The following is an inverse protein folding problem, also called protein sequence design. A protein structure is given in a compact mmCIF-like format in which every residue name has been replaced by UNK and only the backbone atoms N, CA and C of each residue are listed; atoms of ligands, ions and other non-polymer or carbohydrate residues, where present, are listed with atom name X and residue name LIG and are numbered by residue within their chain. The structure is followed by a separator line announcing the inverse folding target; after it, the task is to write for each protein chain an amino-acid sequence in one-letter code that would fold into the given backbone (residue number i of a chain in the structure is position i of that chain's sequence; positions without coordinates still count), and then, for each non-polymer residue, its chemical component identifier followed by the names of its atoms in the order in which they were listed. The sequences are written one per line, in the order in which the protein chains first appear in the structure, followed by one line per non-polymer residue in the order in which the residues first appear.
data_IF_026278514869
#
_entry.id   IF_026278514869
#
_cell.length_a   1.000
_cell.length_b   1.000
_cell.length_c   1.000
_cell.angle_alpha   90.00
_cell.angle_beta   90.00
_cell.angle_gamma   90.00
#
_symmetry.space_group_name_H-M   'P 1'
#
loop_
_entity.id
_entity.type
_entity.pdbx_description
1 polymer ?
#
# COMPACT_ATOMS: atom_id res chain seq x y z
N UNK A 1 -13.69 -26.62 30.20
CA UNK A 1 -13.18 -26.79 28.87
C UNK A 1 -11.70 -26.53 29.19
N UNK A 2 -11.34 -28.12 28.26
CA UNK A 2 -9.55 -27.48 28.33
C UNK A 2 -9.24 -26.87 27.34
N UNK A 3 -8.02 -26.22 27.05
CA UNK A 3 -7.48 -26.27 26.13
C UNK A 3 -7.59 -26.78 24.79
N UNK A 4 -7.12 -28.16 24.95
CA UNK A 4 -7.13 -28.79 24.07
C UNK A 4 -8.82 -29.36 23.50
N UNK A 5 -10.09 -29.05 24.18
CA UNK A 5 -11.00 -29.14 23.49
C UNK A 5 -11.54 -27.44 22.41
N UNK A 6 -10.91 -26.28 22.79
CA UNK A 6 -11.09 -25.07 22.05
C UNK A 6 -10.11 -25.53 20.70
N UNK A 7 -8.69 -26.42 20.87
CA UNK A 7 -7.95 -26.52 19.47
C UNK A 7 -8.73 -27.06 18.79
N UNK A 8 -9.17 -28.04 19.21
CA UNK A 8 -10.25 -28.86 18.58
C UNK A 8 -11.17 -28.48 17.80
N UNK A 9 -12.23 -27.41 18.81
CA UNK A 9 -13.13 -26.63 17.80
C UNK A 9 -12.34 -25.66 16.59
N UNK A 10 -11.53 -24.81 16.74
CA UNK A 10 -10.80 -24.47 16.22
C UNK A 10 -10.54 -24.86 14.62
N UNK A 11 -9.37 -26.42 14.49
CA UNK A 11 -9.17 -26.84 14.05
C UNK A 11 -10.66 -27.24 12.67
N UNK A 12 -11.49 -28.13 13.65
CA UNK A 12 -12.67 -28.40 12.78
C UNK A 12 -14.37 -27.60 13.15
N UNK A 13 -14.33 -26.60 12.98
CA UNK A 13 -15.57 -25.49 13.21
C UNK A 13 -16.80 -26.10 12.38
N UNK A 14 -17.86 -26.10 13.11
CA UNK A 14 -19.26 -26.84 12.19
C UNK A 14 -19.33 -26.01 11.29
N UNK A 15 -19.65 -26.31 9.97
CA UNK A 15 -20.10 -25.43 8.89
C UNK A 15 -21.49 -25.24 8.79
N UNK A 16 -21.79 -23.85 8.73
CA UNK A 16 -23.58 -23.71 8.24
C UNK A 16 -23.62 -22.78 7.41
N UNK A 17 -24.78 -22.38 6.72
CA UNK A 17 -25.03 -21.55 5.70
C UNK A 17 -23.79 -20.39 5.77
N UNK A 18 -23.32 -19.61 6.65
CA UNK A 18 -22.36 -18.43 6.87
C UNK A 18 -21.17 -18.98 6.53
N UNK A 19 -20.58 -20.51 6.61
CA UNK A 19 -19.48 -21.04 6.45
C UNK A 19 -19.48 -21.84 4.89
N UNK A 20 -20.61 -22.32 4.30
CA UNK A 20 -20.58 -22.70 3.37
C UNK A 20 -20.09 -21.67 1.82
N UNK A 21 -21.06 -20.53 2.42
CA UNK A 21 -20.98 -19.40 1.11
C UNK A 21 -20.06 -18.07 1.18
N UNK A 22 -19.12 -18.57 2.34
CA UNK A 22 -17.58 -18.13 1.74
C UNK A 22 -16.84 -19.22 2.01
N UNK A 23 -17.38 -20.36 1.92
CA UNK A 23 -15.74 -21.44 2.06
C UNK A 23 -14.95 -21.19 3.07
N UNK A 24 -15.88 -21.55 4.21
CA UNK A 24 -14.81 -21.09 5.41
C UNK A 24 -13.85 -22.87 5.49
N UNK A 25 -14.39 -23.74 4.74
CA UNK A 25 -13.63 -25.04 5.30
C UNK A 25 -12.81 -25.66 4.61
N UNK A 26 -12.40 -24.57 3.55
CA UNK A 26 -11.10 -24.63 2.42
C UNK A 26 -10.25 -23.20 3.07
N UNK A 27 -11.36 -22.05 3.31
CA UNK A 27 -10.21 -20.72 4.28
C UNK A 27 -9.61 -21.21 4.89
N UNK A 28 -10.10 -21.64 6.39
CA UNK A 28 -9.55 -22.22 8.03
C UNK A 28 -8.32 -23.31 7.27
N UNK A 29 -8.77 -24.08 6.02
CA UNK A 29 -7.81 -25.43 6.27
C UNK A 29 -6.25 -24.99 5.75
N UNK A 30 -6.38 -23.58 5.08
CA UNK A 30 -5.08 -23.01 4.21
C UNK A 30 -3.87 -22.65 5.82
N UNK A 31 -3.97 -22.85 6.87
CA UNK A 31 -3.03 -22.59 7.89
C UNK A 31 -2.56 -24.11 8.13
N UNK A 32 -1.31 -24.52 8.64
CA UNK A 32 -0.61 -25.80 8.91
C UNK A 32 -1.69 -26.26 10.23
N UNK A 33 -1.36 -27.35 10.50
CA UNK A 33 -2.21 -27.90 11.86
C UNK A 33 -1.48 -27.25 12.61
N UNK A 34 -2.27 -27.10 13.85
CA UNK A 34 -1.84 -26.60 15.26
C UNK A 34 -1.07 -27.05 15.79
N UNK A 35 -0.43 -28.61 15.80
CA UNK A 35 0.33 -29.76 16.30
C UNK A 35 1.69 -29.65 15.28
N UNK A 36 1.55 -28.57 14.20
CA UNK A 36 2.75 -29.19 13.37
C UNK A 36 3.09 -27.45 13.37
N UNK A 37 2.76 -26.65 13.85
CA UNK A 37 3.94 -25.47 14.16
C UNK A 37 4.93 -25.34 15.00
N UNK A 38 5.60 -24.74 14.27
CA UNK A 38 6.87 -24.43 14.91
C UNK A 38 6.97 -24.06 16.24
N UNK A 39 6.04 -23.03 16.48
CA UNK A 39 5.74 -22.23 17.48
C UNK A 39 4.77 -21.75 17.77
N UNK A 40 3.53 -21.19 18.76
CA UNK A 40 3.02 -20.26 19.13
C UNK A 40 2.38 -19.20 18.17
N UNK A 41 3.55 -18.40 17.59
CA UNK A 41 3.50 -17.25 16.38
C UNK A 41 3.34 -17.73 15.00
N UNK A 42 3.41 -18.80 14.78
CA UNK A 42 3.25 -19.18 13.50
C UNK A 42 2.14 -19.65 12.61
N UNK A 43 1.22 -19.33 13.66
CA UNK A 43 -0.61 -19.07 13.43
C UNK A 43 -0.78 -17.99 12.55
N UNK A 44 -0.26 -17.04 13.73
CA UNK A 44 -0.56 -15.38 13.20
C UNK A 44 0.09 -14.75 12.02
N UNK A 45 1.62 -15.45 12.12
CA UNK A 45 2.36 -15.10 10.83
C UNK A 45 1.55 -15.82 9.76
N UNK A 46 1.06 -16.79 9.43
CA UNK A 46 0.34 -17.20 8.32
C UNK A 46 -0.70 -16.48 8.06
N UNK A 47 -1.90 -16.22 9.12
CA UNK A 47 -2.87 -15.57 8.83
C UNK A 47 -2.70 -13.69 8.18
N UNK A 48 -1.50 -13.04 8.94
CA UNK A 48 -1.31 -11.70 8.81
C UNK A 48 -1.64 -11.72 6.88
N UNK A 49 -0.27 -12.92 6.59
CA UNK A 49 -0.17 -12.51 5.00
C UNK A 49 -1.06 -13.35 3.86
N UNK A 50 -2.37 -13.81 4.23
CA UNK A 50 -2.85 -15.13 3.51
C UNK A 50 -4.34 -13.71 3.98
N UNK A 51 -4.62 -12.43 4.84
CA UNK A 51 -5.67 -11.95 4.88
C UNK A 51 -4.99 -10.91 3.66
N UNK A 52 -3.71 -10.74 4.15
CA UNK A 52 -2.53 -9.40 2.85
C UNK A 52 -3.21 -10.21 1.24
N UNK A 53 -3.18 -11.10 0.87
CA UNK A 53 -3.20 -11.55 -0.16
C UNK A 53 -4.89 -11.64 -0.56
N UNK A 54 -5.44 -12.10 0.27
CA UNK A 54 -7.02 -11.83 -0.16
C UNK A 54 -7.73 -10.08 -0.28
N UNK A 55 -6.83 -8.72 0.55
CA UNK A 55 -7.32 -7.28 0.45
C UNK A 55 -6.47 -7.31 -1.01
N UNK A 56 -5.06 -7.84 -1.08
CA UNK A 56 -4.58 -7.79 -2.73
C UNK A 56 -5.26 -7.97 -3.75
N UNK A 57 -5.96 -8.75 -3.57
CA UNK A 57 -6.79 -9.88 -4.57
C UNK A 57 -7.96 -8.99 -5.12
N UNK A 58 -8.94 -7.99 -4.05
CA UNK A 58 -9.79 -6.96 -3.92
C UNK A 58 -9.10 -6.16 -4.52
N UNK A 59 -7.96 -5.09 -3.84
CA UNK A 59 -7.76 -3.93 -4.95
C UNK A 59 -7.06 -4.55 -6.28
N UNK A 60 -7.08 -5.24 -6.42
CA UNK A 60 -6.34 -5.74 -7.85
C UNK A 60 -7.40 -5.48 -8.55
N UNK A 61 -8.72 -6.27 -8.24
CA UNK A 61 -10.05 -6.46 -9.22
C UNK A 61 -10.62 -4.86 -8.70
N UNK A 62 -10.65 -4.35 -7.68
CA UNK A 62 -11.17 -3.32 -8.20
C UNK A 62 -10.32 -2.05 -8.80
N UNK A 63 -9.02 -2.22 -9.32
CA UNK A 63 -7.96 -1.33 -10.10
C UNK A 63 -8.47 -1.82 -11.34
N UNK A 64 -8.86 -2.89 -11.82
CA UNK A 64 -9.24 -3.24 -12.79
C UNK A 64 -10.99 -2.16 -13.29
N UNK A 65 -11.53 -2.81 -12.72
CA UNK A 65 -12.73 -1.83 -12.86
C UNK A 65 -12.77 -0.17 -12.90
N UNK A 66 -11.47 0.08 -12.27
CA UNK A 66 -11.12 1.92 -12.42
C UNK A 66 -10.57 1.57 -14.00
N UNK A 67 -9.68 0.68 -14.23
CA UNK A 67 -9.69 1.44 -15.72
C UNK A 67 -10.91 1.54 -16.61
N UNK A 68 -11.80 1.09 -16.69
CA UNK A 68 -12.68 0.74 -17.29
C UNK A 68 -13.33 2.08 -17.10
N UNK A 69 -14.07 2.58 -15.60
CA UNK A 69 -14.23 3.64 -15.54
C UNK A 69 -14.05 4.78 -15.88
N UNK A 70 -12.04 4.95 -15.64
CA UNK A 70 -11.78 5.92 -16.11
C UNK A 70 -11.73 6.29 -17.70
N UNK A 71 -11.44 5.35 -18.25
CA UNK A 71 -12.03 5.19 -19.99
C UNK A 71 -13.51 5.56 -20.31
N UNK A 72 -14.51 5.61 -19.49
CA UNK A 72 -16.07 6.47 -19.49
C UNK A 72 -16.13 7.61 -18.68
N UNK A 73 -14.85 8.04 -18.21
CA UNK A 73 -15.24 9.67 -17.58
C UNK A 73 -15.81 9.43 -16.53
N UNK A 74 -16.56 8.03 -15.77
CA UNK A 74 -17.44 8.02 -15.00
C UNK A 74 -17.10 8.22 -13.56
N UNK A 75 -16.29 9.71 -13.48
CA UNK A 75 -15.19 10.60 -12.34
C UNK A 75 -16.67 9.85 -11.08
N UNK A 76 -17.28 9.83 -10.45
CA UNK A 76 -17.66 9.32 -9.47
C UNK A 76 -17.70 8.01 -8.50
N UNK A 77 -17.83 7.59 -9.69
CA UNK A 77 -17.69 5.83 -9.77
C UNK A 77 -15.97 5.38 -9.30
N UNK A 78 -15.25 6.25 -10.23
CA UNK A 78 -14.09 6.16 -9.94
C UNK A 78 -13.37 6.42 -8.53
N UNK A 79 -13.67 7.77 -8.02
CA UNK A 79 -13.51 7.91 -6.72
C UNK A 79 -13.84 6.54 -6.00
N UNK A 80 -15.27 6.30 -5.55
CA UNK A 80 -15.71 5.63 -4.70
C UNK A 80 -14.55 4.20 -4.62
N UNK A 81 -14.51 3.73 -5.68
CA UNK A 81 -14.13 2.75 -6.12
C UNK A 81 -12.15 2.67 -5.57
N UNK A 82 -11.65 4.06 -5.77
CA UNK A 82 -10.10 4.08 -5.33
C UNK A 82 -10.42 4.54 -3.45
N UNK A 83 -11.49 4.92 -3.11
CA UNK A 83 -12.05 5.05 -1.37
C UNK A 83 -11.70 3.28 -1.34
N UNK A 84 -12.24 2.98 -1.64
CA UNK A 84 -12.14 1.17 -1.38
C UNK A 84 -10.65 1.17 -1.04
N UNK A 85 -9.88 0.96 -2.16
CA UNK A 85 -8.84 0.70 -2.66
C UNK A 85 -7.82 1.38 -1.22
N UNK A 86 -8.20 2.69 -1.24
CA UNK A 86 -7.33 3.25 0.02
C UNK A 86 -7.25 2.52 1.03
N UNK A 87 -9.00 2.46 1.53
CA UNK A 87 -9.36 1.49 2.58
C UNK A 87 -8.30 0.45 3.05
N UNK A 88 -8.40 -0.50 1.85
CA UNK A 88 -7.81 -1.50 1.94
C UNK A 88 -6.08 -1.17 2.33
N UNK A 89 -5.38 -0.54 1.36
CA UNK A 89 -3.96 -0.37 1.40
C UNK A 89 -3.77 -0.16 3.34
N UNK A 90 -4.51 0.94 3.58
CA UNK A 90 -4.35 1.41 5.09
C UNK A 90 -4.78 0.22 6.22
N UNK A 91 -5.62 -0.87 5.55
CA UNK A 91 -5.85 -2.06 6.60
C UNK A 91 -4.40 -2.76 6.17
N UNK A 92 -4.22 -2.95 5.08
CA UNK A 92 -2.85 -4.28 5.10
C UNK A 92 -1.66 -3.25 6.25
N UNK A 93 -1.50 -2.00 5.61
CA UNK A 93 -0.66 -1.09 6.86
C UNK A 93 -0.72 -1.41 8.17
N UNK A 94 -2.19 -1.28 8.55
CA UNK A 94 -2.15 -1.32 9.88
C UNK A 94 -2.05 -2.47 10.74
N UNK A 95 -2.44 -3.44 10.20
CA UNK A 95 -2.59 -5.21 10.36
C UNK A 95 -0.67 -5.59 10.59
N UNK A 96 0.25 -4.95 9.73
CA UNK A 96 1.48 -4.87 10.20
C UNK A 96 2.19 -5.18 12.08
N UNK A 97 1.49 -4.06 12.30
CA UNK A 97 1.32 -4.36 14.06
C UNK A 97 1.07 -5.37 14.94
N UNK A 98 0.05 -6.17 14.35
CA UNK A 98 0.00 -7.53 14.83
C UNK A 98 1.24 -8.41 14.84
N UNK A 99 1.89 -8.64 13.93
CA UNK A 99 3.46 -8.92 13.68
C UNK A 99 4.52 -8.50 14.35
N UNK A 100 4.40 -7.39 15.16
CA UNK A 100 5.56 -6.64 16.02
C UNK A 100 5.25 -7.30 17.47
N UNK A 101 3.95 -8.13 17.83
CA UNK A 101 4.11 -8.62 19.03
C UNK A 101 4.50 -10.03 19.06
N UNK A 102 5.58 -10.69 18.00
CA UNK A 102 6.33 -11.46 17.51
C UNK A 102 7.69 -11.48 18.31
N UNK A 103 8.29 -11.97 19.11
CA UNK A 103 9.51 -11.85 19.03
C UNK A 103 10.33 -12.26 18.23
N UNK A 104 11.63 -11.33 18.10
CA UNK A 104 12.93 -11.72 17.13
C UNK A 104 13.45 -13.45 16.89
N UNK A 105 13.43 -13.98 18.54
CA UNK A 105 13.39 -15.25 18.38
C UNK A 105 12.45 -16.43 18.11
N UNK A 106 11.34 -15.90 18.07
CA UNK A 106 9.94 -16.71 17.62
C UNK A 106 10.06 -16.46 16.28
N UNK A 107 10.46 -15.05 15.50
CA UNK A 107 10.33 -15.52 13.80
C UNK A 107 11.87 -15.82 13.77
N UNK A 108 12.76 -16.20 14.05
CA UNK A 108 14.31 -17.08 13.54
C UNK A 108 13.73 -18.26 13.52
N UNK A 109 12.53 -19.46 14.66
CA UNK A 109 12.22 -20.29 14.22
C UNK A 109 11.31 -20.80 13.25
N UNK A 110 10.29 -19.53 13.20
CA UNK A 110 9.45 -19.97 11.40
C UNK A 110 10.58 -19.66 10.29
N UNK A 111 11.63 -18.50 10.31
CA UNK A 111 12.19 -18.38 9.31
C UNK A 111 12.74 -19.30 8.70
N UNK A 112 13.06 -20.66 9.73
CA UNK A 112 14.02 -21.84 9.36
C UNK A 112 12.79 -23.03 8.45
N UNK A 113 11.54 -22.44 8.08
CA UNK A 113 10.51 -23.50 7.79
C UNK A 113 10.78 -22.75 6.73
N UNK A 114 10.52 -21.10 5.72
CA UNK A 114 10.16 -21.09 5.17
C UNK A 114 10.69 -21.34 4.22
N UNK A 115 11.74 -21.89 3.59
CA UNK A 115 12.85 -22.11 2.57
C UNK A 115 13.79 -20.71 1.90
N UNK A 116 13.31 -21.05 0.85
CA UNK A 116 13.44 -19.92 -0.25
C UNK A 116 11.94 -18.96 -0.33
N UNK A 117 11.39 -18.96 0.48
CA UNK A 117 10.11 -17.80 0.11
C UNK A 117 10.40 -16.46 0.69
N UNK A 118 9.93 -15.48 -0.59
CA UNK A 118 9.72 -14.16 0.20
C UNK A 118 8.70 -13.44 -0.59
N UNK A 119 8.25 -12.73 0.38
CA UNK A 119 7.30 -11.48 0.13
C UNK A 119 7.36 -11.02 -1.51
N UNK A 120 8.40 -10.62 -2.04
CA UNK A 120 9.26 -10.29 -3.19
C UNK A 120 8.25 -11.51 -4.36
N UNK A 121 7.48 -12.39 -3.90
CA UNK A 121 7.06 -13.86 -4.88
C UNK A 121 5.75 -13.53 -4.44
N UNK A 122 5.01 -12.63 -4.07
CA UNK A 122 3.58 -12.30 -3.64
C UNK A 122 2.75 -12.11 -4.53
N UNK A 123 1.95 -12.92 -5.68
CA UNK A 123 1.26 -12.97 -6.90
C UNK A 123 0.48 -12.20 -6.57
N UNK A 124 -0.34 -11.08 -5.35
CA UNK A 124 -1.40 -10.11 -5.26
C UNK A 124 -0.25 -9.06 -5.67
N UNK A 125 0.79 -9.27 -4.67
CA UNK A 125 1.47 -7.71 -4.36
C UNK A 125 2.22 -7.43 -6.21
N UNK A 126 2.55 -8.51 -6.85
CA UNK A 126 3.06 -8.62 -8.26
C UNK A 126 2.40 -8.10 -8.88
N UNK A 127 0.59 -8.59 -8.49
CA UNK A 127 0.12 -8.14 -9.93
C UNK A 127 -0.63 -6.23 -9.64
N UNK A 128 -0.62 -6.02 -8.49
CA UNK A 128 -0.75 -4.72 -7.92
C UNK A 128 0.52 -3.95 -8.63
N UNK A 129 1.84 -4.21 -8.54
CA UNK A 129 2.74 -3.24 -9.18
C UNK A 129 2.74 -2.51 -10.48
N UNK A 130 1.76 -3.67 -11.20
CA UNK A 130 1.65 -3.76 -12.94
C UNK A 130 0.74 -3.10 -13.43
N UNK A 131 -0.37 -2.84 -12.33
CA UNK A 131 -1.12 -1.73 -12.48
C UNK A 131 -1.18 -0.20 -12.88
N UNK A 132 -0.65 0.10 -11.90
CA UNK A 132 -0.11 1.92 -12.15
C UNK A 132 0.05 2.61 -13.47
N UNK A 133 1.11 1.65 -14.80
CA UNK A 133 1.30 2.56 -15.47
C UNK A 133 -0.04 2.08 -16.57
N UNK A 134 -0.92 1.54 -16.23
CA UNK A 134 -2.12 1.61 -16.68
C UNK A 134 -3.21 2.33 -16.46
N UNK A 135 -3.28 2.18 -15.40
CA UNK A 135 -4.34 3.57 -14.64
C UNK A 135 -3.70 4.98 -15.02
N UNK A 136 -2.69 5.41 -15.35
CA UNK A 136 -1.58 6.68 -15.68
C UNK A 136 -1.92 6.35 -17.08
N UNK A 137 -1.91 5.70 -17.80
CA UNK A 137 -2.34 6.42 -19.16
C UNK A 137 -3.89 5.91 -19.55
N UNK A 138 -4.43 5.61 -18.84
CA UNK A 138 -5.75 5.82 -18.82
C UNK A 138 -6.49 7.01 -18.65
N UNK A 139 -5.72 7.60 -17.41
CA UNK A 139 -5.87 8.90 -16.08
C UNK A 139 -6.16 9.85 -17.66
N UNK A 140 -4.32 9.72 -17.88
CA UNK A 140 -4.07 11.02 -18.64
C UNK A 140 -4.60 11.26 -20.13
N UNK A 141 -5.41 10.20 -20.93
CA UNK A 141 -6.14 10.02 -21.87
C UNK A 141 -7.36 10.74 -21.79
N UNK A 142 -7.88 10.42 -20.66
CA UNK A 142 -9.41 10.54 -20.47
C UNK A 142 -9.42 11.72 -19.69
N UNK A 143 -8.70 12.30 -19.07
CA UNK A 143 -8.59 13.27 -17.85
C UNK A 143 -8.08 14.72 -18.35
N UNK A 144 -6.76 14.73 -19.03
CA UNK A 144 -5.74 15.31 -19.54
C UNK A 144 -5.47 15.60 -21.11
N UNK A 145 -4.77 14.80 -21.81
CA UNK A 145 -4.83 14.97 -23.28
C UNK A 145 -5.97 14.98 -24.02
N UNK A 146 -6.83 13.92 -24.09
CA UNK A 146 -7.89 14.12 -24.53
C UNK A 146 -9.07 15.26 -24.48
N UNK A 147 -8.67 15.88 -22.98
CA UNK A 147 -9.20 17.36 -22.94
C UNK A 147 -8.87 18.41 -23.01
N UNK A 148 -7.16 18.82 -23.69
CA UNK A 148 -5.92 19.30 -23.78
C UNK A 148 -5.31 19.89 -22.55
N UNK A 149 -5.62 18.96 -21.31
CA UNK A 149 -4.83 20.07 -20.15
C UNK A 149 -3.67 19.23 -20.19
N UNK A 150 -2.99 19.39 -19.57
CA UNK A 150 -1.39 19.13 -18.57
C UNK A 150 -1.90 19.50 -17.38
N UNK A 151 -1.11 18.10 -16.48
CA UNK A 151 -1.20 17.92 -14.92
C UNK A 151 -0.68 19.35 -14.38
N UNK A 152 0.20 20.25 -14.73
CA UNK A 152 0.12 21.80 -14.43
C UNK A 152 -1.28 22.49 -14.54
N UNK A 153 -2.08 22.09 -15.66
CA UNK A 153 -3.40 23.10 -15.68
C UNK A 153 -4.40 22.80 -14.47
N UNK A 154 -4.68 21.27 -14.20
CA UNK A 154 -5.42 20.96 -13.09
C UNK A 154 -5.57 21.43 -11.86
N UNK A 155 -3.83 21.60 -11.75
CA UNK A 155 -3.44 22.02 -10.42
C UNK A 155 -3.07 23.97 -9.86
N UNK A 156 -2.83 24.14 -10.83
CA UNK A 156 -2.42 25.43 -11.11
C UNK A 156 -3.31 26.67 -12.03
N UNK A 157 -2.52 26.47 -13.15
CA UNK A 157 -2.93 27.50 -14.41
C UNK A 157 -4.86 27.42 -14.78
N UNK A 158 -5.84 26.00 -14.00
CA UNK A 158 -7.16 26.32 -15.22
C UNK A 158 -7.39 25.37 -13.51
N UNK A 159 -7.39 25.29 -12.68
CA UNK A 159 -7.88 24.80 -11.40
C UNK A 159 -9.48 25.32 -11.19
N UNK A 160 -9.99 24.39 -10.93
CA UNK A 160 -11.56 24.73 -10.73
C UNK A 160 -12.00 23.30 -9.72
N UNK A 161 -10.95 22.89 -8.98
CA UNK A 161 -10.95 21.14 -8.26
C UNK A 161 -12.31 20.59 -9.31
N UNK A 162 -12.56 20.07 -10.29
CA UNK A 162 -13.04 19.48 -11.62
C UNK A 162 -12.61 17.99 -11.50
N UNK A 163 -13.17 17.42 -12.31
CA UNK A 163 -13.33 15.68 -12.18
C UNK A 163 -11.38 15.43 -12.12
N UNK A 164 -10.96 16.21 -13.49
CA UNK A 164 -9.37 15.82 -13.62
C UNK A 164 -8.07 15.64 -12.14
N UNK A 165 -8.77 16.79 -11.67
CA UNK A 165 -7.99 17.23 -10.34
C UNK A 165 -8.24 16.09 -9.19
N UNK A 166 -9.71 15.65 -8.85
CA UNK A 166 -10.31 14.79 -8.01
C UNK A 166 -9.51 13.60 -8.11
N UNK A 167 -9.45 13.19 -9.31
CA UNK A 167 -9.09 11.37 -9.84
C UNK A 167 -7.59 11.45 -9.42
N UNK A 168 -6.93 12.66 -10.53
CA UNK A 168 -5.84 12.59 -10.01
C UNK A 168 -5.21 12.75 -8.63
N UNK A 169 -6.09 13.37 -7.21
CA UNK A 169 -5.85 13.08 -5.86
C UNK A 169 -5.91 12.02 -5.91
N UNK A 170 -7.22 11.25 -6.19
CA UNK A 170 -7.36 9.87 -5.78
C UNK A 170 -6.15 9.03 -5.98
N UNK A 171 -5.47 9.10 -7.48
CA UNK A 171 -4.11 8.27 -8.14
C UNK A 171 -3.40 8.61 -6.55
N UNK A 172 -2.78 10.11 -6.59
CA UNK A 172 -1.47 10.22 -5.85
C UNK A 172 -1.98 9.54 -4.68
N UNK A 173 -2.82 9.93 -3.91
CA UNK A 173 -3.25 8.84 -2.38
C UNK A 173 -3.15 7.86 -2.83
N UNK A 174 -3.17 7.03 -3.69
CA UNK A 174 -2.85 5.37 -3.56
C UNK A 174 -1.42 5.05 -4.09
N UNK A 175 -0.43 6.08 -4.56
CA UNK A 175 0.94 5.69 -4.15
C UNK A 175 1.18 6.10 -2.98
N UNK A 176 0.67 7.15 -2.23
CA UNK A 176 1.35 7.36 -1.36
C UNK A 176 1.06 6.45 0.25
N UNK A 177 -0.34 6.07 -0.25
CA UNK A 177 -0.53 5.21 0.69
C UNK A 177 0.15 3.68 0.90
N UNK A 178 0.68 3.27 -0.68
CA UNK A 178 2.00 2.55 -0.98
C UNK A 178 3.39 2.37 -0.24
N UNK A 179 3.42 3.85 -0.51
CA UNK A 179 5.25 4.15 0.11
C UNK A 179 4.67 3.85 1.70
N UNK A 180 3.26 4.48 2.02
CA UNK A 180 3.70 4.12 3.74
C UNK A 180 3.67 2.51 4.17
N UNK A 181 2.83 1.82 3.01
CA UNK A 181 2.89 0.22 3.45
C UNK A 181 4.19 -0.40 3.55
N UNK A 182 5.22 0.12 2.42
CA UNK A 182 6.33 -0.23 1.71
C UNK A 182 7.18 0.01 3.48
N UNK A 183 7.20 1.19 3.50
CA UNK A 183 8.31 2.08 5.02
C UNK A 183 8.09 1.26 5.89
N UNK A 184 6.50 1.10 6.39
CA UNK A 184 5.92 0.48 8.04
C UNK A 184 6.56 -1.17 7.47
N UNK A 185 6.37 -2.01 6.45
CA UNK A 185 6.94 -3.10 6.27
C UNK A 185 8.66 -3.49 6.45
N UNK A 186 9.23 -1.98 5.40
CA UNK A 186 10.54 -2.02 6.17
C UNK A 186 11.14 -2.41 7.37
N UNK A 187 10.39 -1.13 8.37
CA UNK A 187 10.74 -0.89 9.74
C UNK A 187 9.70 -2.41 10.54
N UNK A 188 9.43 -3.58 10.29
CA UNK A 188 9.01 -4.32 10.76
C UNK A 188 10.29 -5.12 10.25
N UNK A 189 10.72 -5.64 8.91
CA UNK A 189 11.66 -6.44 8.68
C UNK A 189 13.03 -5.96 10.10
N UNK A 190 13.45 -4.21 10.17
CA UNK A 190 14.25 -4.15 10.92
C UNK A 190 14.63 -4.56 12.17
N UNK A 191 12.99 -4.58 13.11
CA UNK A 191 13.01 -5.01 14.18
C UNK A 191 12.83 -6.73 14.69
N UNK A 192 12.71 -7.19 13.35
CA UNK A 192 12.40 -8.77 12.93
C UNK A 192 14.10 -9.31 12.98
N UNK A 193 14.81 -9.17 12.24
CA UNK A 193 15.63 -9.43 11.95
C UNK A 193 17.26 -8.70 11.67
N UNK A 194 16.91 -7.16 11.50
CA UNK A 194 17.92 -6.27 11.76
C UNK A 194 18.42 -5.84 9.96
N UNK A 195 19.07 -4.89 9.71
CA UNK A 195 19.11 -3.75 8.74
C UNK A 195 20.25 -4.81 7.95
N UNK A 196 21.61 -5.30 8.71
CA UNK A 196 22.05 -6.57 7.91
C UNK A 196 22.13 -7.41 7.09
N UNK A 197 20.88 -7.65 7.91
CA UNK A 197 20.84 -9.24 7.47
C UNK A 197 20.43 -9.59 6.06
N UNK A 198 20.62 -10.38 5.86
CA UNK A 198 20.16 -11.14 4.27
C UNK A 198 19.11 -12.09 4.23
N UNK A 199 18.24 -11.78 3.11
CA UNK A 199 17.14 -12.12 2.67
C UNK A 199 17.08 -13.54 2.61
N UNK A 200 15.81 -14.61 2.40
CA UNK A 200 15.78 -16.42 2.37
C UNK A 200 16.59 -16.08 1.02
N UNK A 201 17.12 -15.37 -0.14
CA UNK A 201 17.69 -15.53 -1.21
C UNK A 201 19.03 -15.22 -1.20
N UNK A 202 19.63 -14.47 -0.04
CA UNK A 202 20.88 -14.48 -0.10
C UNK A 202 21.19 -12.76 -0.17
N UNK A 203 19.70 -12.29 -0.77
CA UNK A 203 19.90 -10.84 -1.27
C UNK A 203 20.04 -9.90 0.26
N UNK A 204 20.50 -8.81 -0.01
CA UNK A 204 20.45 -7.80 1.11
C UNK A 204 19.27 -7.08 0.85
N UNK A 205 18.62 -6.58 2.53
CA UNK A 205 17.44 -5.93 2.68
C UNK A 205 17.02 -4.85 2.34
N UNK A 206 18.64 -4.29 1.89
CA UNK A 206 18.62 -2.92 1.22
C UNK A 206 18.45 -2.59 -0.43
N UNK A 207 17.88 -3.80 -0.88
CA UNK A 207 17.51 -4.21 -2.29
C UNK A 207 15.94 -3.75 -1.81
N UNK A 208 15.18 -3.81 -0.79
CA UNK A 208 13.47 -3.45 -0.25
C UNK A 208 13.77 -1.94 -0.53
N UNK A 209 14.81 -1.31 -0.05
CA UNK A 209 14.74 0.47 0.70
C UNK A 209 14.82 1.22 -1.15
N UNK A 210 15.65 0.37 -2.28
CA UNK A 210 15.14 0.83 -3.67
C UNK A 210 13.64 1.01 -3.88
N UNK A 211 13.02 -0.10 -3.77
CA UNK A 211 11.19 -0.52 -3.91
C UNK A 211 10.59 1.16 -2.94
N UNK A 212 11.13 1.54 -1.80
CA UNK A 212 10.50 2.51 -0.97
C UNK A 212 10.61 3.54 -1.99
N UNK A 213 11.22 3.73 -2.91
CA UNK A 213 11.88 4.93 -3.65
C UNK A 213 10.85 5.44 -4.67
N UNK A 214 10.28 4.13 -5.59
CA UNK A 214 9.57 4.18 -6.54
C UNK A 214 7.67 4.67 -6.54
N UNK A 215 8.12 5.73 -7.27
CA UNK A 215 6.61 6.72 -7.41
C UNK A 215 5.97 6.03 -8.69
N UNK A 216 5.21 5.61 -8.11
CA UNK A 216 3.68 5.30 -9.33
C UNK A 216 3.07 6.28 -10.54
N UNK A 217 3.15 7.32 -10.12
CA UNK A 217 2.69 8.81 -10.80
C UNK A 217 3.69 9.89 -10.29
N UNK A 218 5.17 9.74 -10.89
CA UNK A 218 5.96 10.60 -10.62
C UNK A 218 5.10 12.39 -11.28
N UNK A 219 4.78 12.54 -12.32
CA UNK A 219 4.54 13.66 -12.89
C UNK A 219 3.07 14.56 -11.60
N UNK A 220 2.55 13.63 -10.84
CA UNK A 220 1.97 13.93 -9.53
C UNK A 220 2.53 14.61 -8.64
N UNK A 221 3.71 13.92 -8.33
CA UNK A 221 4.62 14.38 -7.13
C UNK A 221 5.81 15.62 -7.65
N UNK A 222 5.55 15.43 -8.96
CA UNK A 222 6.92 17.02 -9.44
C UNK A 222 6.00 18.02 -9.48
N UNK A 223 4.90 18.35 -9.91
CA UNK A 223 4.09 19.39 -9.87
C UNK A 223 4.11 20.34 -8.66
N UNK A 224 4.23 19.99 -7.43
CA UNK A 224 4.30 19.99 -6.34
C UNK A 224 5.37 21.21 -6.21
N UNK A 225 6.64 20.29 -6.70
CA UNK A 225 7.61 21.09 -6.42
C UNK A 225 7.80 22.36 -7.64
N UNK A 226 7.35 22.40 -8.75
CA UNK A 226 7.11 23.30 -9.67
C UNK A 226 6.59 24.10 -9.52
N UNK A 227 5.26 24.18 -8.83
CA UNK A 227 4.39 24.85 -8.18
C UNK A 227 4.97 25.97 -6.98
N UNK A 228 5.68 25.32 -6.01
CA UNK A 228 5.99 25.36 -4.82
C UNK A 228 7.27 26.41 -5.69
N UNK A 229 8.01 26.60 -6.52
CA UNK A 229 9.48 27.56 -6.64
C UNK A 229 8.66 27.94 -7.53
N UNK A 230 7.76 28.35 -8.52
CA UNK A 230 7.31 29.49 -9.07
C UNK A 230 6.27 30.39 -7.98
N UNK A 231 5.76 29.64 -7.64
CA UNK A 231 5.26 31.12 -5.81
C UNK A 231 6.44 31.71 -5.23
N UNK A 232 7.38 30.57 -5.08
CA UNK A 232 8.66 31.15 -4.19
C UNK A 232 9.21 32.15 -5.37
N UNK A 233 9.13 32.20 -6.40
CA UNK A 233 10.07 33.32 -7.28
C UNK A 233 9.92 34.45 -7.04
N UNK A 234 8.29 34.76 -6.40
CA UNK A 234 8.34 36.38 -5.72
C UNK A 234 8.37 36.59 -4.54
N UNK A 235 9.12 36.06 -3.76
CA UNK A 235 9.83 36.27 -2.66
C UNK A 235 11.44 35.66 -2.48
N UNK A 236 11.71 35.11 -3.42
CA UNK A 236 13.49 34.54 -3.22
C UNK A 236 13.40 33.08 -2.58
N UNK A 237 14.34 32.36 -2.67
CA UNK A 237 14.63 31.11 -1.74
C UNK A 237 14.32 31.38 -0.36
N UNK A 238 14.75 32.43 0.33
CA UNK A 238 14.71 32.70 1.88
C UNK A 238 13.57 33.83 2.16
N UNK A 239 12.20 33.58 2.52
CA UNK A 239 11.49 34.71 2.94
C UNK A 239 11.84 35.39 4.63
N UNK A 240 11.50 36.79 4.71
CA UNK A 240 11.80 37.20 5.83
C UNK A 240 11.24 36.55 7.11
N UNK A 241 11.90 36.82 8.69
CA UNK A 241 11.36 36.22 9.54
C UNK A 241 10.28 36.83 9.87
N UNK A 242 8.97 36.42 9.82
CA UNK A 242 7.83 36.70 10.37
C UNK A 242 8.52 37.29 11.95
N UNK A 243 9.09 36.76 12.66
CA UNK A 243 9.17 37.17 14.41
C UNK A 243 10.70 38.23 14.28
N UNK A 244 11.22 38.43 13.29
CA UNK A 244 12.06 39.36 12.96
C UNK A 244 12.27 40.39 11.90
N UNK A 245 11.20 41.16 11.25
CA UNK A 245 10.97 41.57 10.12
C UNK A 245 12.02 42.87 9.90
N UNK A 246 12.51 42.66 8.47
CA UNK A 246 13.74 43.16 8.11
C UNK A 246 13.40 45.10 8.48
N UNK A 247 14.29 45.53 9.60
CA UNK A 247 14.35 47.00 9.54
C UNK A 247 14.91 47.68 8.54
N UNK A 248 13.31 48.90 8.32
CA UNK A 248 13.02 49.55 6.83
C UNK A 248 14.66 50.09 6.74
N UNK A 249 15.29 50.31 5.64
CA UNK A 249 16.55 50.44 5.53
C UNK A 249 16.44 52.44 5.22
N UNK A 250 16.76 53.47 6.34
CA UNK A 250 16.57 54.35 6.70
C UNK A 250 17.07 54.77 5.30
N UNK A 251 16.80 55.63 4.46
CA UNK A 251 16.96 56.59 3.45
C UNK A 251 18.09 57.58 3.69
#
# INVERSE_FOLDING_TARGET
MDKSDYHARIEAPEMRDYGVYLKCDQLLACQKPLSEMVNADELQFQIVHQVEELWMKLIAYTLVDVLDYLERQHTHRVVTLMGRVHRLVRMMTAQLDLLETMSPKEYQQIRLELGNGSGQESPGFKLILRLPPDLWRAFKHAYLDGRGLSVEDIYDAHYDHGDAYVVAEALIEFDELFQKFRANHLYLIHRSIGLGAKSLKGRPVEILEGGARHRFFPELWDIRCDMTDRWGAAYGTVRDSISHPPQAKAG
#
